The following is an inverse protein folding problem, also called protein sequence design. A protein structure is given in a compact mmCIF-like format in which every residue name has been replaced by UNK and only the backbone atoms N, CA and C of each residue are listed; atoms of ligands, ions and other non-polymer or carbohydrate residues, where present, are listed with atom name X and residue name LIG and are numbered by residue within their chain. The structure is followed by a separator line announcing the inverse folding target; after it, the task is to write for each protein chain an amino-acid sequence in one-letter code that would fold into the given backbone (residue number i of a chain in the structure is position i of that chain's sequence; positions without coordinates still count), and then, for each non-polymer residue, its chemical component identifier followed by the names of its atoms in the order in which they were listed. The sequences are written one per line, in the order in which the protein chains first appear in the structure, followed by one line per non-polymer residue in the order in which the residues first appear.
data_IF_198844440542
#
_entry.id   IF_198844440542
#
_cell.length_a   1.000
_cell.length_b   1.000
_cell.length_c   1.000
_cell.angle_alpha   90.00
_cell.angle_beta   90.00
_cell.angle_gamma   90.00
#
_symmetry.space_group_name_H-M   'P 1'
#
loop_
_entity.id
_entity.type
_entity.pdbx_description
1 polymer ?
#
# COMPACT_ATOMS: atom_id res chain seq x y z
N UNK A 1 -17.92 -2.92 13.07
CA UNK A 1 -18.82 -2.75 11.52
C UNK A 1 -18.86 -1.65 11.18
N UNK A 2 -19.40 -0.78 11.81
CA UNK A 2 -19.46 0.72 11.25
C UNK A 2 -18.38 1.73 10.57
N UNK A 3 -17.53 1.17 11.22
CA UNK A 3 -15.96 1.28 10.32
C UNK A 3 -15.38 0.90 9.26
N UNK A 4 -15.73 -0.15 8.84
CA UNK A 4 -15.71 -1.34 7.36
C UNK A 4 -16.75 -1.10 6.51
N UNK A 5 -18.04 -0.18 7.12
CA UNK A 5 -18.92 0.06 6.74
C UNK A 5 -18.77 1.23 5.89
N UNK A 6 -17.94 2.27 6.70
CA UNK A 6 -17.39 3.64 5.91
C UNK A 6 -16.50 3.69 5.27
N UNK A 7 -15.56 2.32 5.23
CA UNK A 7 -14.95 2.30 4.89
C UNK A 7 -15.12 2.13 2.94
N UNK A 8 -15.42 0.42 2.80
CA UNK A 8 -16.40 -0.06 2.36
C UNK A 8 -17.22 1.20 1.03
N UNK A 9 -17.77 2.37 1.68
CA UNK A 9 -18.18 3.01 1.46
C UNK A 9 -17.83 4.21 0.66
N UNK A 10 -16.72 4.44 1.44
CA UNK A 10 -15.79 5.55 0.56
C UNK A 10 -15.15 4.73 -0.88
N UNK A 11 -14.69 3.75 -0.95
CA UNK A 11 -14.46 2.72 -2.11
C UNK A 11 -15.35 2.73 -2.88
N UNK A 12 -16.53 2.66 -2.47
CA UNK A 12 -17.57 3.01 -3.40
C UNK A 12 -17.96 3.91 -3.84
N UNK A 13 -17.09 4.77 -3.19
CA UNK A 13 -17.31 6.67 -3.95
C UNK A 13 -15.98 6.50 -4.68
N UNK A 14 -15.00 5.97 -4.56
CA UNK A 14 -14.00 6.44 -5.44
C UNK A 14 -13.96 5.79 -6.56
N UNK A 15 -14.61 4.33 -6.40
CA UNK A 15 -15.06 3.50 -7.56
C UNK A 15 -16.00 4.19 -8.76
N UNK A 16 -17.04 5.11 -8.12
CA UNK A 16 -17.77 6.16 -8.37
C UNK A 16 -16.75 7.17 -9.25
N UNK A 17 -16.51 7.42 -8.40
CA UNK A 17 -15.79 8.97 -8.99
C UNK A 17 -14.52 8.64 -10.06
N UNK A 18 -14.24 7.98 -10.10
CA UNK A 18 -13.31 7.46 -11.21
C UNK A 18 -14.15 6.53 -12.98
N UNK A 19 -14.92 6.39 -12.48
CA UNK A 19 -16.02 5.98 -13.90
C UNK A 19 -16.34 6.97 -14.15
N UNK A 20 -16.91 8.29 -13.22
CA UNK A 20 -17.53 9.18 -13.60
C UNK A 20 -16.27 10.48 -14.41
N UNK A 21 -14.73 10.27 -13.85
CA UNK A 21 -13.79 10.77 -14.18
C UNK A 21 -13.21 10.28 -16.01
N UNK A 22 -13.27 8.92 -15.71
CA UNK A 22 -13.61 8.26 -17.06
C UNK A 22 -14.16 8.20 -18.29
N UNK A 23 -15.36 9.14 -18.10
CA UNK A 23 -16.17 9.49 -19.08
C UNK A 23 -15.86 10.95 -19.28
N UNK A 24 -15.45 12.05 -18.36
CA UNK A 24 -15.48 13.50 -18.60
C UNK A 24 -13.62 13.81 -18.76
N UNK A 25 -13.05 13.41 -19.31
CA UNK A 25 -11.96 13.69 -19.70
C UNK A 25 -11.10 13.29 -20.22
N UNK A 26 -10.50 14.34 -22.12
CA UNK A 26 -9.51 14.29 -22.57
C UNK A 26 -8.26 14.71 -22.15
N UNK A 27 -7.83 13.75 -21.43
CA UNK A 27 -6.46 13.96 -20.34
C UNK A 27 -5.66 12.72 -21.43
N UNK A 28 -4.63 13.38 -21.50
CA UNK A 28 -3.17 12.99 -21.89
C UNK A 28 -2.73 11.26 -21.11
N UNK A 29 -2.58 10.71 -22.04
CA UNK A 29 -2.15 9.15 -21.27
C UNK A 29 -1.74 8.95 -20.35
N UNK A 30 -0.58 9.77 -19.99
CA UNK A 30 -0.10 9.75 -18.43
C UNK A 30 -0.48 10.18 -16.99
N UNK A 31 -1.62 11.04 -17.45
CA UNK A 31 -2.41 11.84 -15.90
C UNK A 31 -3.25 10.59 -15.96
N UNK A 32 -3.77 9.80 -17.06
CA UNK A 32 -4.71 8.53 -17.24
C UNK A 32 -4.41 7.52 -16.08
N UNK A 33 -2.61 6.53 -16.27
CA UNK A 33 -2.31 6.12 -15.56
C UNK A 33 -2.36 5.99 -14.51
N UNK A 34 -1.62 7.36 -13.90
CA UNK A 34 -1.13 7.94 -12.62
C UNK A 34 -2.52 8.00 -12.05
N UNK A 35 -3.75 8.19 -12.16
CA UNK A 35 -5.05 8.19 -11.83
C UNK A 35 -5.90 6.74 -11.52
N UNK A 36 -5.57 6.07 -12.64
CA UNK A 36 -5.88 4.11 -12.77
C UNK A 36 -4.45 4.12 -11.41
N UNK A 37 -3.63 4.01 -10.82
CA UNK A 37 -2.69 4.14 -10.34
C UNK A 37 -3.45 4.10 -8.76
N UNK A 38 -3.16 5.55 -8.68
CA UNK A 38 -4.06 5.92 -7.34
C UNK A 38 -5.48 5.06 -7.38
N UNK A 39 -6.22 5.00 -8.00
CA UNK A 39 -7.58 4.38 -7.61
C UNK A 39 -7.48 2.79 -7.26
N UNK A 40 -6.03 2.01 -8.25
CA UNK A 40 -5.84 0.64 -7.95
C UNK A 40 -5.51 0.69 -6.30
N UNK A 41 -4.75 1.39 -6.20
CA UNK A 41 -4.36 1.53 -4.77
C UNK A 41 -4.96 1.62 -3.85
N UNK A 42 -5.93 2.46 -3.71
CA UNK A 42 -6.87 3.32 -2.60
C UNK A 42 -7.89 1.78 -2.62
N UNK A 43 -8.55 1.05 -3.45
CA UNK A 43 -9.25 -0.35 -3.74
C UNK A 43 -8.62 -1.34 -3.34
N UNK A 44 -7.48 -1.41 -3.52
CA UNK A 44 -6.51 -2.84 -3.27
C UNK A 44 -6.13 -2.79 -1.51
N UNK A 45 -6.03 -1.21 -0.96
CA UNK A 45 -5.90 -1.31 0.39
C UNK A 45 -7.10 -1.38 1.17
N UNK A 46 -8.56 -0.64 0.78
CA UNK A 46 -9.68 -1.24 1.02
C UNK A 46 -10.05 -2.51 1.42
N UNK A 47 -9.49 -3.41 0.42
CA UNK A 47 -9.85 -4.35 0.02
C UNK A 47 -9.56 -4.89 0.97
N UNK A 48 -8.03 -4.64 1.54
CA UNK A 48 -7.04 -5.63 2.62
C UNK A 48 -7.70 -5.44 3.77
N UNK A 49 -7.82 -4.00 3.90
CA UNK A 49 -8.47 -3.64 5.35
C UNK A 49 -9.89 -4.45 5.56
N UNK A 50 -10.80 -4.77 4.47
CA UNK A 50 -11.80 -5.43 4.82
C UNK A 50 -11.41 -6.65 5.44
N UNK A 51 -10.08 -7.53 4.25
CA UNK A 51 -9.93 -9.17 4.86
C UNK A 51 -9.58 -9.08 6.09
N UNK A 52 -8.51 -7.86 6.52
CA UNK A 52 -8.39 -7.64 7.77
C UNK A 52 -9.42 -7.57 8.82
N UNK A 53 -10.31 -6.88 8.72
CA UNK A 53 -11.35 -6.88 9.54
C UNK A 53 -12.16 -7.95 9.78
N UNK A 54 -12.33 -9.17 8.43
CA UNK A 54 -13.02 -10.00 8.36
C UNK A 54 -12.44 -11.20 9.05
N UNK A 55 -10.72 -10.93 8.86
CA UNK A 55 -10.07 -12.12 9.94
C UNK A 55 -10.07 -11.83 11.36
N UNK A 56 -9.94 -10.54 11.74
CA UNK A 56 -10.22 -10.06 13.17
C UNK A 56 -11.40 -10.45 13.62
N UNK A 57 -12.24 -10.40 12.84
CA UNK A 57 -13.91 -10.86 13.09
C UNK A 57 -14.27 -12.47 13.63
N UNK A 58 -13.25 -12.95 12.60
CA UNK A 58 -14.09 -14.57 12.27
C UNK A 58 -12.77 -15.15 13.01
N UNK A 59 -11.60 -15.01 12.91
CA UNK A 59 -10.84 -15.86 12.86
C UNK A 59 -10.35 -16.41 14.22
N UNK A 60 -11.08 -15.88 15.28
CA UNK A 60 -11.57 -16.94 16.22
C UNK A 60 -12.39 -17.76 16.21
N UNK A 61 -13.00 -18.01 15.15
CA UNK A 61 -14.53 -19.51 15.07
C UNK A 61 -13.53 -20.04 14.08
N UNK A 62 -12.28 -20.28 13.39
CA UNK A 62 -11.78 -20.71 12.73
C UNK A 62 -10.26 -21.13 12.93
N UNK A 63 -9.42 -20.88 14.31
CA UNK A 63 -8.50 -21.21 14.89
C UNK A 63 -8.88 -22.31 16.20
N UNK A 64 -8.75 -23.27 15.71
CA UNK A 64 -8.33 -24.61 16.57
C UNK A 64 -7.66 -24.05 18.21
N UNK A 65 -8.33 -24.77 19.14
CA UNK A 65 -7.50 -24.08 20.73
C UNK A 65 -8.40 -23.92 21.16
N UNK A 66 -8.50 -24.42 22.96
CA UNK A 66 -9.44 -23.57 23.99
C UNK A 66 -9.45 -22.21 24.20
N UNK A 67 -7.84 -21.89 24.11
CA UNK A 67 -7.53 -20.91 24.92
C UNK A 67 -7.92 -19.39 24.10
N UNK A 68 -9.23 -18.94 24.16
CA UNK A 68 -9.90 -17.51 22.84
C UNK A 68 -8.17 -16.52 23.11
N UNK A 69 -7.48 -16.20 24.56
CA UNK A 69 -7.00 -14.96 24.51
C UNK A 69 -5.58 -15.51 23.60
N UNK A 70 -4.97 -16.65 23.52
CA UNK A 70 -3.62 -16.85 22.46
C UNK A 70 -4.61 -16.66 20.92
N UNK A 71 -5.57 -17.06 20.93
CA UNK A 71 -5.96 -16.90 19.55
C UNK A 71 -6.23 -15.66 18.83
N UNK A 72 -6.99 -14.97 19.96
CA UNK A 72 -6.88 -13.03 19.94
C UNK A 72 -6.05 -12.83 19.95
N UNK A 73 -4.68 -12.90 20.44
CA UNK A 73 -3.36 -12.09 20.32
C UNK A 73 -2.83 -12.64 18.68
N UNK A 74 -2.75 -13.83 18.36
CA UNK A 74 -2.20 -14.34 17.45
C UNK A 74 -2.52 -13.81 16.06
N UNK A 75 -4.08 -13.28 16.09
CA UNK A 75 -4.93 -12.68 15.09
C UNK A 75 -5.26 -11.65 14.93
N UNK A 76 -5.05 -10.94 15.94
CA UNK A 76 -4.74 -9.48 16.17
C UNK A 76 -2.74 -8.76 16.08
N UNK A 77 -2.12 -9.81 16.62
CA UNK A 77 -0.21 -9.26 15.99
C UNK A 77 -0.39 -9.50 14.92
N UNK A 78 -0.35 -10.82 14.12
CA UNK A 78 -0.33 -11.55 13.12
C UNK A 78 -0.30 -10.58 11.78
N UNK A 79 -2.12 -10.23 12.24
CA UNK A 79 -3.08 -9.13 10.80
C UNK A 79 -2.30 -7.36 11.38
N UNK A 80 -2.27 -7.11 12.27
CA UNK A 80 -1.95 -5.47 12.43
C UNK A 80 0.01 -5.53 11.92
N UNK A 81 0.72 -6.48 11.93
CA UNK A 81 2.28 -6.91 11.21
C UNK A 81 1.61 -6.94 10.05
N UNK A 82 0.87 -8.16 9.22
CA UNK A 82 0.82 -7.93 7.63
C UNK A 82 0.69 -6.51 7.37
N UNK A 83 -1.13 -5.75 7.81
CA UNK A 83 -1.17 -4.39 7.46
C UNK A 83 0.28 -3.31 6.96
N UNK A 84 0.91 -3.45 8.50
CA UNK A 84 2.64 -2.54 8.48
C UNK A 84 3.07 -2.78 7.36
N UNK A 85 3.20 -4.04 6.28
CA UNK A 85 4.09 -4.55 5.61
C UNK A 85 3.54 -4.65 4.37
N UNK A 86 1.89 -4.54 4.28
CA UNK A 86 1.21 -4.70 2.84
C UNK A 86 1.21 -3.05 2.38
N UNK A 87 0.60 -2.47 3.46
CA UNK A 87 0.17 -0.77 3.07
C UNK A 87 1.66 0.07 2.34
N UNK A 88 2.66 0.18 2.54
CA UNK A 88 4.16 0.29 1.75
C UNK A 88 4.25 -0.43 0.34
N UNK A 89 4.12 -2.01 0.88
CA UNK A 89 4.00 -2.66 -0.69
C UNK A 89 2.96 -2.62 -1.83
N UNK A 90 1.50 -1.96 -1.70
CA UNK A 90 0.84 -1.66 -2.29
C UNK A 90 1.25 -0.42 -3.00
N UNK A 91 1.98 0.71 -1.95
CA UNK A 91 2.38 2.07 -2.29
C UNK A 91 3.26 1.91 -3.82
N UNK A 92 4.70 0.93 -3.43
CA UNK A 92 5.32 0.63 -3.86
C UNK A 92 5.84 -0.36 -5.69
N UNK A 93 4.31 -0.97 -5.34
CA UNK A 93 4.21 -1.72 -6.80
C UNK A 93 2.85 -1.05 -7.92
N UNK A 94 1.84 -0.14 -6.94
CA UNK A 94 1.67 0.48 -8.14
C UNK A 94 1.54 2.61 -8.54
N UNK A 95 2.91 2.67 -7.46
CA UNK A 95 3.00 3.95 -7.90
C UNK A 95 4.15 3.91 -8.80
N UNK A 96 4.13 3.92 -10.21
CA UNK A 96 5.15 3.94 -10.62
C UNK A 96 6.36 5.24 -10.84
N UNK A 97 5.63 6.27 -10.40
CA UNK A 97 6.44 7.48 -9.54
C UNK A 97 7.48 7.88 -9.04
N UNK A 98 6.75 6.88 -7.61
CA UNK A 98 7.96 6.94 -6.28
C UNK A 98 8.51 5.73 -6.44
N UNK A 99 8.20 4.46 -7.34
CA UNK A 99 9.72 3.96 -8.22
C UNK A 99 10.54 4.62 -8.76
N UNK A 100 10.43 5.17 -9.53
CA UNK A 100 10.96 6.12 -10.30
C UNK A 100 12.27 7.40 -9.50
N UNK A 101 11.10 8.00 -8.38
CA UNK A 101 11.70 9.17 -7.73
C UNK A 101 13.17 7.71 -6.79
N UNK A 102 12.26 6.74 -6.33
CA UNK A 102 13.52 6.15 -5.42
C UNK A 102 14.90 5.34 -6.19
N UNK A 103 14.46 5.13 -7.51
CA UNK A 103 15.52 4.58 -8.14
C UNK A 103 16.55 5.92 -8.34
N UNK A 104 16.24 6.61 -8.57
CA UNK A 104 16.86 8.27 -8.96
C UNK A 104 17.89 8.44 -7.24
N UNK A 105 17.13 8.24 -6.20
CA UNK A 105 17.73 8.70 -5.13
C UNK A 105 18.81 7.99 -4.94
N UNK A 106 18.37 6.42 -5.66
CA UNK A 106 19.79 5.02 -5.19
C UNK A 106 21.04 5.49 -6.15
N UNK A 107 20.41 6.03 -7.15
CA UNK A 107 21.44 6.28 -8.44
C UNK A 107 22.21 7.43 -7.76
N UNK A 108 21.97 8.78 -7.20
CA UNK A 108 22.60 9.80 -6.93
C UNK A 108 23.64 9.51 -5.32
N UNK A 109 22.48 8.25 -4.62
CA UNK A 109 23.63 7.86 -3.52
C UNK A 109 24.58 7.09 -3.66
N UNK A 110 24.83 6.49 -4.46
CA UNK A 110 26.13 5.29 -5.41
C UNK A 110 27.09 6.20 -6.37
N UNK A 111 26.86 7.48 -6.60
CA UNK A 111 27.60 8.49 -7.47
C UNK A 111 27.89 9.41 -6.44
N UNK A 112 27.35 9.70 -5.36
CA UNK A 112 28.19 10.21 -3.83
C UNK A 112 28.92 9.38 -3.09
N UNK A 113 28.31 8.53 -2.94
CA UNK A 113 29.59 7.19 -2.44
C UNK A 113 31.23 7.10 -2.89
N UNK A 114 30.83 7.04 -4.39
CA UNK A 114 31.91 6.92 -5.51
C UNK A 114 32.68 8.52 -5.43
N UNK A 115 32.25 9.21 -5.19
CA UNK A 115 32.75 10.63 -5.58
C UNK A 115 33.85 10.70 -4.11
N UNK A 116 33.36 10.20 -3.02
CA UNK A 116 34.03 10.45 -1.95
C UNK A 116 35.09 9.27 -1.91
N UNK A 117 35.11 7.93 -2.29
CA UNK A 117 36.07 7.01 -2.26
C UNK A 117 36.99 7.48 -2.93
N UNK A 118 36.91 8.42 -4.27
CA UNK A 118 37.68 8.64 -5.22
C UNK A 118 38.57 9.74 -4.66
N UNK A 119 37.33 10.56 -3.93
CA UNK A 119 38.50 11.75 -3.11
C UNK A 119 39.13 12.01 -2.13
N UNK A 120 39.15 10.31 -1.19
CA UNK A 120 40.09 9.69 -0.05
C UNK A 120 41.00 9.35 -0.91
N UNK A 121 41.13 8.44 -1.90
CA UNK A 121 42.03 7.69 -2.65
C UNK A 121 42.78 9.01 -2.92
N UNK A 122 43.44 10.21 -3.50
CA UNK A 122 44.06 11.17 -4.05
C UNK A 122 44.30 11.87 -3.19
N UNK A 123 44.20 11.53 -1.35
CA UNK A 123 44.81 12.01 -0.31
C UNK A 123 45.88 11.39 0.25
N UNK A 124 46.17 10.33 0.03
CA UNK A 124 47.16 8.94 -0.17
C UNK A 124 47.96 9.08 -1.17
#
# INVERSE_FOLDING_TARGET
MFLAFSITFCDLITILTLFKSRAKFLTSRDTRRQQLGFAKQVLLQGLIFNLYMFWYTKAGDFLPGKCDEWKQFFTTTFSSNLLNIIDPMIILIFNGEYRIWMFSLASENVQRVGISSVHINSLF
#
